data_IF_280844936446
#
_entry.id   IF_280844936446
#
_cell.length_a   1.000
_cell.length_b   1.000
_cell.length_c   1.000
_cell.angle_alpha   90.00
_cell.angle_beta   90.00
_cell.angle_gamma   90.00
#
_symmetry.space_group_name_H-M   'P 1'
#
loop_
_entity.id
_entity.type
_entity.pdbx_description
1 polymer ?
#
# COMPACT_ATOMS: atom_id res chain seq x y z
N UNK A 1 22.99 -16.55 -33.76
CA UNK A 1 22.29 -17.94 -32.79
C UNK A 1 21.33 -18.59 -33.12
N UNK A 2 20.88 -20.03 -32.75
CA UNK A 2 20.05 -20.96 -33.51
C UNK A 2 18.80 -21.17 -32.56
N UNK A 3 18.84 -20.24 -31.54
CA UNK A 3 17.68 -20.26 -30.96
C UNK A 3 17.51 -21.11 -29.59
N UNK A 4 18.54 -22.26 -30.01
CA UNK A 4 18.54 -23.28 -28.77
C UNK A 4 19.01 -23.21 -27.78
N UNK A 5 20.28 -22.46 -27.62
CA UNK A 5 21.79 -22.79 -27.24
C UNK A 5 21.74 -21.38 -26.42
N UNK A 6 22.04 -21.67 -25.11
CA UNK A 6 22.67 -19.92 -24.26
C UNK A 6 23.75 -20.67 -24.02
N UNK A 7 24.66 -19.27 -24.20
CA UNK A 7 26.01 -19.59 -24.03
C UNK A 7 26.40 -19.72 -22.47
N UNK A 8 26.85 -20.62 -21.60
CA UNK A 8 27.50 -19.78 -20.33
C UNK A 8 27.90 -18.81 -20.00
N UNK A 9 27.38 -18.35 -18.74
CA UNK A 9 27.45 -16.77 -18.65
C UNK A 9 27.05 -16.82 -17.08
N UNK A 10 28.07 -15.60 -16.42
CA UNK A 10 27.31 -15.50 -14.84
C UNK A 10 27.20 -13.83 -15.42
N UNK A 11 26.22 -13.47 -14.32
CA UNK A 11 25.13 -12.48 -14.33
C UNK A 11 25.27 -11.83 -12.58
N UNK A 12 25.24 -11.00 -12.40
CA UNK A 12 25.04 -10.30 -11.14
C UNK A 12 24.25 -9.45 -11.71
N UNK A 13 23.24 -8.80 -10.54
CA UNK A 13 21.93 -7.92 -10.88
C UNK A 13 21.27 -7.44 -9.66
N UNK A 14 21.01 -6.64 -8.94
CA UNK A 14 20.63 -5.67 -8.37
C UNK A 14 20.26 -4.82 -7.97
N UNK A 15 19.10 -4.52 -7.56
CA UNK A 15 18.76 -2.35 -7.32
C UNK A 15 18.99 -1.94 -6.22
N UNK A 16 19.92 -0.71 -6.26
CA UNK A 16 20.64 0.00 -5.24
C UNK A 16 19.05 0.68 -4.39
N UNK A 17 17.76 0.53 -4.13
CA UNK A 17 16.98 0.91 -3.84
C UNK A 17 15.98 -0.24 -3.61
N UNK A 18 15.59 -0.41 -2.14
CA UNK A 18 14.18 -1.42 -2.51
C UNK A 18 13.19 -1.37 -2.48
N UNK A 19 12.15 -0.28 -2.50
CA UNK A 19 11.51 0.27 -3.13
C UNK A 19 11.15 0.86 -4.48
N UNK A 20 10.26 0.19 -5.58
CA UNK A 20 10.52 0.88 -6.47
C UNK A 20 9.02 0.72 -7.45
N UNK A 21 8.35 1.48 -7.68
CA UNK A 21 7.47 1.66 -8.51
C UNK A 21 6.43 2.85 -8.71
N UNK A 22 4.90 2.48 -8.62
CA UNK A 22 4.15 3.28 -8.80
C UNK A 22 2.95 3.88 -7.62
N UNK A 23 3.03 4.82 -7.58
CA UNK A 23 2.04 5.31 -6.56
C UNK A 23 0.61 6.03 -7.86
N UNK A 24 -1.00 5.79 -7.30
CA UNK A 24 -1.87 5.76 -7.46
C UNK A 24 -1.86 7.37 -6.88
N UNK A 25 -1.91 8.60 -7.00
CA UNK A 25 -1.88 9.48 -5.79
C UNK A 25 -2.65 10.59 -6.35
N UNK A 26 -3.48 10.75 -6.84
CA UNK A 26 -3.82 11.84 -7.71
C UNK A 26 -5.25 12.00 -7.58
N UNK A 27 -6.07 13.03 -7.52
CA UNK A 27 -7.60 13.53 -7.81
C UNK A 27 -8.12 13.01 -9.16
N UNK A 28 -9.02 12.82 -9.03
CA UNK A 28 -10.11 12.80 -9.96
C UNK A 28 -10.43 11.34 -10.23
N UNK A 29 -11.21 10.63 -11.62
CA UNK A 29 -11.38 9.24 -11.64
C UNK A 29 -10.29 8.12 -11.28
N UNK A 30 -10.43 7.52 -10.64
CA UNK A 30 -9.57 6.66 -9.95
C UNK A 30 -9.22 5.33 -11.30
N UNK A 31 -8.20 4.88 -11.36
CA UNK A 31 -7.40 3.54 -12.38
C UNK A 31 -9.03 2.69 -12.03
N UNK A 32 -9.47 1.69 -13.47
CA UNK A 32 -9.61 0.67 -13.22
C UNK A 32 -9.09 -0.21 -12.30
N UNK A 33 -9.82 -1.34 -11.66
CA UNK A 33 -9.06 -2.37 -11.19
C UNK A 33 -7.87 -3.71 -12.01
N UNK A 34 -8.36 -3.41 -13.42
CA UNK A 34 -7.82 -3.95 -14.71
C UNK A 34 -6.78 -3.34 -15.15
N UNK A 35 -6.66 -2.25 -14.93
CA UNK A 35 -5.24 -1.07 -15.16
C UNK A 35 -4.67 -0.99 -14.23
N UNK A 36 -5.04 -0.99 -13.26
CA UNK A 36 -4.12 -1.60 -12.09
C UNK A 36 -3.35 -3.19 -11.62
N UNK A 37 -4.14 -3.53 -12.13
CA UNK A 37 -3.73 -5.31 -12.39
C UNK A 37 -2.27 -5.31 -13.46
N UNK A 38 -2.86 -4.95 -14.42
CA UNK A 38 -1.90 -4.77 -15.74
C UNK A 38 -0.48 -3.87 -15.46
N UNK A 39 -0.66 -2.63 -14.86
CA UNK A 39 0.26 -1.88 -14.65
C UNK A 39 1.48 -2.72 -13.35
N UNK A 40 0.57 -3.33 -12.35
CA UNK A 40 1.39 -4.45 -11.71
C UNK A 40 2.22 -5.79 -12.41
N UNK A 41 1.66 -6.04 -12.85
CA UNK A 41 1.92 -7.00 -14.30
C UNK A 41 3.75 -6.42 -15.14
N UNK A 42 3.39 -5.70 -15.63
CA UNK A 42 4.33 -4.58 -16.17
C UNK A 42 5.43 -4.07 -15.59
N UNK A 43 4.97 -3.41 -14.13
CA UNK A 43 6.32 -3.15 -13.53
C UNK A 43 6.84 -4.24 -13.03
N UNK A 44 6.57 -5.97 -12.84
CA UNK A 44 6.85 -6.73 -12.06
C UNK A 44 7.98 -7.03 -13.38
N UNK A 45 7.55 -7.14 -14.72
CA UNK A 45 8.83 -7.07 -15.87
C UNK A 45 10.07 -6.43 -15.66
N UNK A 46 9.74 -4.76 -15.56
CA UNK A 46 10.72 -4.68 -15.51
C UNK A 46 11.27 -3.66 -13.95
N UNK A 47 11.31 -5.04 -12.83
CA UNK A 47 11.72 -4.84 -11.60
C UNK A 47 11.33 -4.01 -10.62
N UNK A 48 10.30 -3.55 -10.64
CA UNK A 48 9.61 -2.82 -10.32
C UNK A 48 8.83 -3.67 -8.83
N UNK A 49 8.98 -3.14 -7.46
CA UNK A 49 8.44 -4.08 -6.21
C UNK A 49 6.95 -3.67 -6.06
N UNK A 50 6.85 -2.28 -6.27
CA UNK A 50 5.55 -1.83 -5.51
C UNK A 50 4.27 -1.47 -6.31
N UNK A 51 3.47 -1.31 -6.13
CA UNK A 51 1.85 -0.36 -6.66
C UNK A 51 1.16 -0.03 -5.72
N UNK A 52 1.63 1.60 -5.36
CA UNK A 52 0.94 2.55 -3.97
C UNK A 52 -0.43 2.54 -4.45
N UNK A 53 -1.44 2.00 -3.89
CA UNK A 53 -2.73 2.25 -4.09
C UNK A 53 -3.16 3.45 -2.98
N UNK A 54 -3.25 4.78 -3.57
CA UNK A 54 -3.22 6.05 -3.06
C UNK A 54 -4.29 7.19 -3.57
N UNK A 55 -5.44 6.28 -4.29
CA UNK A 55 -6.40 7.08 -5.11
C UNK A 55 -6.69 8.30 -4.18
N UNK A 56 -6.92 9.80 -3.92
CA UNK A 56 -7.05 10.67 -3.65
C UNK A 56 -9.20 11.09 -3.59
N UNK A 57 -9.55 10.17 -4.64
CA UNK A 57 -11.48 10.39 -4.18
C UNK A 57 -11.73 8.82 -4.18
N UNK A 58 -10.55 8.03 -4.30
CA UNK A 58 -11.19 6.56 -3.27
C UNK A 58 -12.01 6.66 -1.99
N UNK A 59 -13.03 6.39 -1.44
CA UNK A 59 -13.82 6.60 -0.45
C UNK A 59 -13.09 6.04 0.98
N UNK A 60 -12.76 4.70 0.73
CA UNK A 60 -11.88 3.51 1.62
C UNK A 60 -10.54 4.08 1.73
N UNK A 61 -9.99 4.95 1.24
CA UNK A 61 -8.75 5.35 1.33
C UNK A 61 -8.71 6.43 2.34
N UNK A 62 -9.93 7.48 1.64
CA UNK A 62 -9.73 8.88 2.79
C UNK A 62 -11.12 9.07 3.55
N UNK A 63 -12.29 9.09 2.94
CA UNK A 63 -13.86 9.59 3.83
C UNK A 63 -13.95 8.64 4.99
N UNK A 64 -14.06 7.49 4.05
CA UNK A 64 -13.97 6.31 4.83
C UNK A 64 -13.14 5.34 5.24
N UNK A 65 -12.01 6.01 5.89
CA UNK A 65 -11.07 5.47 6.05
C UNK A 65 -10.92 4.20 7.33
N UNK A 66 -11.97 4.74 8.37
CA UNK A 66 -12.06 3.96 9.23
C UNK A 66 -12.96 3.12 9.01
N UNK A 67 -13.68 3.03 8.15
CA UNK A 67 -14.94 1.75 7.76
C UNK A 67 -13.92 0.52 7.27
N UNK A 68 -14.67 -0.81 7.54
CA UNK A 68 -13.81 -1.66 7.05
C UNK A 68 -14.55 -2.05 5.65
N UNK A 69 -13.58 -2.28 4.94
CA UNK A 69 -14.20 -2.73 3.47
C UNK A 69 -15.44 -3.80 3.34
N UNK A 70 -16.62 -3.46 2.66
CA UNK A 70 -17.52 -4.51 2.70
C UNK A 70 -16.91 -5.52 1.56
N UNK A 71 -17.84 -7.04 1.97
CA UNK A 71 -16.94 -8.34 1.23
C UNK A 71 -16.67 -8.27 -0.33
N UNK A 72 -17.85 -7.88 -0.95
CA UNK A 72 -17.45 -7.16 -2.64
C UNK A 72 -16.44 -6.60 -2.96
N UNK A 73 -15.98 -5.77 -2.12
CA UNK A 73 -14.90 -4.52 -2.51
C UNK A 73 -13.25 -5.44 -1.69
N UNK A 74 -13.44 -5.75 -1.17
CA UNK A 74 -12.85 -6.62 -0.20
C UNK A 74 -12.34 -7.91 -1.27
N UNK A 75 -13.39 -8.90 -2.10
CA UNK A 75 -12.84 -9.58 -2.78
C UNK A 75 -11.90 -9.32 -4.09
N UNK A 76 -12.49 -7.68 -4.70
CA UNK A 76 -11.41 -7.27 -5.51
C UNK A 76 -9.94 -6.94 -4.71
N UNK A 77 -9.86 -6.19 -3.83
CA UNK A 77 -8.51 -6.08 -3.56
C UNK A 77 -7.59 -7.43 -3.18
N UNK A 78 -8.37 -8.58 -2.73
CA UNK A 78 -8.06 -10.14 -2.83
C UNK A 78 -7.24 -10.26 -4.28
N UNK A 79 -8.10 -9.60 -5.24
CA UNK A 79 -7.20 -10.09 -6.78
C UNK A 79 -6.11 -9.22 -6.82
N UNK A 80 -6.39 -8.43 -6.45
CA UNK A 80 -4.71 -7.43 -6.59
C UNK A 80 -3.39 -7.33 -5.68
N UNK A 81 -3.99 -7.85 -4.55
CA UNK A 81 -2.91 -8.42 -4.08
C UNK A 81 -2.57 -9.84 -4.68
N UNK A 82 -3.16 -11.05 -5.44
CA UNK A 82 -2.66 -11.85 -5.70
C UNK A 82 -2.29 -11.42 -7.25
N UNK A 83 -2.32 -10.65 -7.88
CA UNK A 83 -1.71 -10.16 -9.34
C UNK A 83 -0.34 -9.80 -8.60
N UNK A 84 -0.31 -8.74 -7.45
CA UNK A 84 0.85 -8.34 -7.12
C UNK A 84 1.88 -8.82 -6.80
N UNK A 85 1.71 -10.10 -6.02
CA UNK A 85 2.58 -11.19 -5.55
C UNK A 85 2.86 -11.89 -6.40
N UNK A 86 2.25 -12.58 -7.89
CA UNK A 86 2.76 -13.51 -8.73
C UNK A 86 3.43 -12.54 -9.52
N UNK A 87 3.66 -11.06 -9.97
CA UNK A 87 4.13 -10.51 -11.09
C UNK A 87 5.11 -9.88 -9.92
N UNK A 88 5.48 -10.36 -8.74
CA UNK A 88 6.78 -9.24 -7.82
C UNK A 88 6.33 -7.46 -7.58
N UNK A 89 5.32 -6.93 -7.94
CA UNK A 89 5.32 -5.85 -8.18
C UNK A 89 3.96 -5.94 -7.11
N UNK A 90 4.09 -5.70 -5.91
CA UNK A 90 3.67 -5.77 -4.55
C UNK A 90 2.42 -4.40 -4.89
N UNK A 91 1.15 -5.20 -4.45
CA UNK A 91 0.37 -4.55 -3.84
C UNK A 91 0.16 -3.30 -2.04
N UNK A 92 0.46 -2.18 -2.73
CA UNK A 92 0.39 -1.37 -1.49
C UNK A 92 -0.59 -0.73 -0.43
N UNK A 93 -1.51 -0.85 0.66
CA UNK A 93 -2.71 -0.32 0.85
C UNK A 93 -2.12 1.35 1.62
N UNK A 94 -2.68 1.69 1.06
CA UNK A 94 -2.45 3.23 1.96
C UNK A 94 -3.74 4.07 2.68
N UNK A 95 -3.41 4.65 3.94
CA UNK A 95 -4.82 5.57 4.81
C UNK A 95 -4.53 6.86 4.28
N UNK A 96 -5.02 7.98 3.96
CA UNK A 96 -5.42 9.45 4.51
C UNK A 96 -5.75 9.53 5.72
N UNK A 97 -5.86 9.45 6.51
CA UNK A 97 -6.62 9.75 7.86
C UNK A 97 -6.85 11.11 8.29
N UNK A 98 -6.09 11.93 7.80
CA UNK A 98 -5.39 13.21 8.06
C UNK A 98 -6.04 13.59 7.35
N UNK A 99 -6.70 13.87 5.70
CA UNK A 99 -7.41 14.31 5.19
C UNK A 99 -8.42 13.74 5.11
N UNK A 100 -8.93 13.07 6.16
CA UNK A 100 -10.30 12.37 6.14
C UNK A 100 -10.82 12.55 7.76
N UNK A 101 -10.56 13.65 8.17
CA UNK A 101 -11.20 14.49 9.05
C UNK A 101 -10.59 13.19 10.34
N UNK A 102 -9.50 13.44 10.77
CA UNK A 102 -8.95 13.07 12.15
C UNK A 102 -9.17 13.35 13.00
N UNK A 103 -9.63 12.86 13.94
CA UNK A 103 -10.00 13.56 15.54
C UNK A 103 -9.05 13.56 16.14
N UNK A 104 -8.45 14.79 16.54
CA UNK A 104 -6.92 14.92 17.09
C UNK A 104 -6.79 14.57 19.35
N UNK A 105 -8.37 15.27 19.11
CA UNK A 105 -8.92 15.03 20.61
C UNK A 105 -9.21 13.52 21.02
N UNK A 106 -9.27 12.58 19.90
CA UNK A 106 -9.31 11.18 20.20
C UNK A 106 -8.60 10.15 19.82
N UNK A 107 -7.35 10.78 19.49
CA UNK A 107 -6.42 10.13 18.71
C UNK A 107 -5.57 8.70 18.96
N UNK A 108 -5.83 8.35 19.74
CA UNK A 108 -5.69 6.83 20.23
C UNK A 108 -7.17 5.77 19.77
N UNK A 109 -7.80 6.49 19.50
CA UNK A 109 -9.02 5.54 19.04
C UNK A 109 -8.85 5.94 17.42
N UNK A 110 -8.82 6.96 16.89
CA UNK A 110 -8.66 6.79 15.94
C UNK A 110 -7.19 6.03 15.08
N UNK A 111 -6.48 6.24 15.66
CA UNK A 111 -5.16 5.09 15.95
C UNK A 111 -5.58 3.64 15.54
N UNK A 112 -6.88 3.15 16.78
CA UNK A 112 -7.19 1.30 16.30
C UNK A 112 -8.39 1.62 15.37
N UNK A 113 -9.02 2.55 15.24
CA UNK A 113 -10.05 1.87 13.65
C UNK A 113 -8.85 2.03 12.66
N UNK A 114 -7.86 2.58 12.61
CA UNK A 114 -6.67 2.46 11.49
C UNK A 114 -6.30 1.03 11.73
N UNK A 115 -5.66 0.65 12.64
CA UNK A 115 -5.22 -0.65 12.87
C UNK A 115 -5.99 -1.84 12.51
N UNK A 116 -7.03 -1.37 12.91
CA UNK A 116 -8.68 -2.78 12.45
C UNK A 116 -8.96 -2.62 11.03
N UNK A 117 -9.05 -1.52 10.25
CA UNK A 117 -8.62 -2.05 9.02
C UNK A 117 -7.38 -2.44 8.12
N UNK A 118 -6.26 -1.87 9.21
CA UNK A 118 -4.70 -2.72 8.36
C UNK A 118 -5.00 -4.28 8.89
N UNK A 119 -5.85 -4.93 10.09
CA UNK A 119 -6.30 -6.32 10.28
C UNK A 119 -6.97 -6.79 9.05
N UNK A 120 -7.52 -6.30 8.52
CA UNK A 120 -8.66 -6.80 7.50
C UNK A 120 -8.33 -6.70 6.41
N UNK A 121 -7.38 -5.51 6.18
CA UNK A 121 -6.34 -5.98 4.98
C UNK A 121 -5.05 -6.97 4.76
N UNK A 122 -4.64 -7.40 6.09
CA UNK A 122 -3.68 -7.93 6.47
C UNK A 122 -4.10 -9.55 5.87
N UNK A 123 -5.26 -9.53 6.94
CA UNK A 123 -6.26 -11.05 6.24
C UNK A 123 -6.55 -11.57 5.00
N UNK A 124 -6.98 -9.66 4.80
CA UNK A 124 -6.74 -10.62 2.71
C UNK A 124 -5.47 -10.54 2.03
N UNK A 125 -4.65 -10.38 2.35
CA UNK A 125 -3.33 -10.95 2.50
C UNK A 125 -2.23 -9.62 1.66
N UNK A 126 -2.78 -8.76 2.17
CA UNK A 126 -1.70 -6.96 1.67
C UNK A 126 -0.56 -7.52 2.94
N UNK A 127 0.54 -7.21 2.56
CA UNK A 127 1.74 -7.19 3.60
C UNK A 127 2.64 -5.88 3.20
N UNK A 128 2.06 -4.52 2.74
CA UNK A 128 2.95 -3.49 3.20
C UNK A 128 1.63 -2.61 2.98
N UNK A 129 1.62 -1.65 4.08
CA UNK A 129 0.74 -0.57 4.48
C UNK A 129 1.34 1.03 3.80
N UNK A 130 0.69 2.01 4.15
CA UNK A 130 0.86 3.26 4.36
C UNK A 130 -0.01 4.08 4.77
N UNK A 131 0.66 4.90 5.44
CA UNK A 131 -0.18 6.58 5.97
C UNK A 131 0.49 7.89 5.05
N UNK A 132 -0.89 8.37 4.57
CA UNK A 132 -0.32 9.64 3.66
C UNK A 132 -0.59 10.78 4.81
N UNK A 133 0.19 12.03 4.87
CA UNK A 133 -0.04 13.18 5.31
C UNK A 133 0.20 14.01 4.25
N UNK A 134 0.05 14.10 3.46
CA UNK A 134 0.57 15.21 2.07
C UNK A 134 -0.89 16.23 1.74
N UNK A 135 -0.76 17.26 1.50
CA UNK A 135 -2.28 18.34 1.20
C UNK A 135 -3.03 18.27 2.44
N UNK A 136 -2.43 18.35 3.57
CA UNK A 136 -2.72 18.73 5.07
C UNK A 136 -2.22 19.79 5.56
N UNK A 137 -2.89 20.75 6.13
CA UNK A 137 -2.35 21.32 7.03
C UNK A 137 -1.25 21.28 8.30
N UNK A 138 -1.03 22.58 8.80
CA UNK A 138 0.07 21.76 10.27
C UNK A 138 -1.10 20.29 11.12
N UNK A 139 -0.20 19.48 10.88
CA UNK A 139 -0.07 18.29 11.81
C UNK A 139 0.99 18.09 12.90
N UNK A 140 0.17 17.72 14.20
CA UNK A 140 0.69 17.57 15.58
C UNK A 140 1.84 16.40 15.24
N UNK A 141 3.61 17.30 15.45
CA UNK A 141 4.12 16.08 15.46
C UNK A 141 3.96 14.49 16.77
N UNK A 142 3.74 14.86 17.84
CA UNK A 142 3.00 13.93 18.59
C UNK A 142 2.36 13.00 18.46
N UNK A 143 1.13 13.29 17.73
CA UNK A 143 0.29 12.55 16.97
C UNK A 143 0.53 12.08 15.68
N UNK A 144 1.50 12.19 15.02
CA UNK A 144 2.16 11.44 13.79
C UNK A 144 3.12 10.28 14.45
N UNK A 145 4.21 10.56 15.57
CA UNK A 145 5.13 10.00 16.03
C UNK A 145 4.28 8.61 16.73
N UNK A 146 2.99 8.87 17.11
CA UNK A 146 2.19 8.24 18.13
C UNK A 146 1.59 6.80 17.04
N UNK A 147 0.99 7.86 16.09
CA UNK A 147 0.58 6.78 14.80
C UNK A 147 1.81 6.03 14.44
N UNK A 148 2.60 6.56 14.02
CA UNK A 148 3.73 5.75 13.01
C UNK A 148 4.33 4.60 14.28
N UNK A 149 4.55 4.93 15.45
CA UNK A 149 4.86 3.82 16.63
C UNK A 149 4.15 2.89 16.56
N UNK A 150 2.50 3.21 17.02
CA UNK A 150 1.81 1.91 16.99
C UNK A 150 2.00 1.46 15.82
N UNK A 151 1.67 2.04 14.38
CA UNK A 151 1.92 0.88 13.09
C UNK A 151 2.76 0.51 13.08
N UNK A 152 4.28 0.94 13.58
CA UNK A 152 5.42 -0.23 13.50
C UNK A 152 5.43 -1.65 14.80
N UNK A 153 5.20 -1.07 15.65
CA UNK A 153 4.57 -2.20 16.56
C UNK A 153 3.52 -3.45 15.98
N UNK A 154 2.76 -2.92 15.02
CA UNK A 154 1.36 -3.94 15.14
C UNK A 154 2.24 -4.27 13.94
N UNK A 155 2.82 -4.12 12.59
CA UNK A 155 3.82 -4.51 11.59
C UNK A 155 4.69 -5.87 11.99
N UNK A 156 5.69 -5.02 13.23
CA UNK A 156 6.64 -6.42 13.79
C UNK A 156 5.83 -7.14 14.86
N UNK A 157 4.60 -7.11 15.03
CA UNK A 157 3.87 -7.94 15.87
C UNK A 157 3.23 -9.64 14.67
N UNK A 158 2.70 -8.86 13.53
CA UNK A 158 2.55 -9.48 12.46
C UNK A 158 3.73 -10.25 12.01
N UNK A 159 5.29 -9.52 12.12
CA UNK A 159 6.61 -10.52 11.65
C UNK A 159 6.66 -10.81 10.12
N UNK A 160 5.64 -10.61 9.20
CA UNK A 160 5.34 -10.44 7.69
C UNK A 160 5.28 -8.93 6.81
N UNK A 161 5.08 -8.51 7.89
CA UNK A 161 4.26 -6.77 7.07
C UNK A 161 5.98 -6.27 6.97
N UNK A 162 5.85 -5.46 5.19
CA UNK A 162 7.42 -4.75 4.94
C UNK A 162 6.94 -3.45 5.78
N UNK A 163 8.31 -2.87 5.52
CA UNK A 163 8.55 -1.34 6.29
C UNK A 163 7.48 -0.50 5.64
N UNK A 164 6.79 0.12 6.89
CA UNK A 164 5.25 1.29 6.37
C UNK A 164 5.90 2.43 5.63
N UNK A 165 5.25 2.62 4.85
CA UNK A 165 5.18 3.94 3.56
C UNK A 165 4.50 4.98 4.37
N UNK A 166 5.21 6.06 4.78
CA UNK A 166 5.08 7.68 5.42
C UNK A 166 5.16 8.39 4.02
N UNK A 167 4.30 9.03 3.42
CA UNK A 167 4.01 10.43 2.72
C UNK A 167 3.56 11.96 3.37
#
# INVERSE_FOLDING_TARGET
MDGTTIRNFEMRDYADVNIRGFIEGYYGLPWSNEDRMSLMRFGGDYKMTSYIFAPKDDEYHKGKWRDLYPEEELAKIKEMVKVGNDSKCRFVWTAHPFMGGFNQAQADQEIQALLRKFDQLYDAGVRQFGVLGDDVGSLPRTIVINMMTKVSEWAKKKGDVYDTVFC
#
